data_IF_899751215636
#
_entry.id   IF_899751215636
#
_cell.length_a   1.000
_cell.length_b   1.000
_cell.length_c   1.000
_cell.angle_alpha   90.00
_cell.angle_beta   90.00
_cell.angle_gamma   90.00
#
_symmetry.space_group_name_H-M   'P 1'
#
loop_
_entity.id
_entity.type
_entity.pdbx_description
1 polymer ?
#
# COMPACT_ATOMS: atom_id res chain seq x y z
N UNK A 1 -7.57 -15.05 -11.61
CA UNK A 1 -8.19 -13.95 -12.52
C UNK A 1 -8.36 -12.81 -11.39
N UNK A 2 -9.17 -13.33 -10.38
CA UNK A 2 -9.52 -12.29 -9.01
C UNK A 2 -8.58 -11.63 -8.29
N UNK A 3 -7.23 -12.07 -8.09
CA UNK A 3 -6.09 -11.79 -7.80
C UNK A 3 -5.59 -10.64 -8.81
N UNK A 4 -5.38 -11.03 -10.40
CA UNK A 4 -5.01 -10.49 -11.21
C UNK A 4 -5.76 -9.18 -11.37
N UNK A 5 -7.05 -9.30 -11.21
CA UNK A 5 -7.87 -7.95 -10.79
C UNK A 5 -7.45 -7.03 -9.51
N UNK A 6 -7.79 -7.68 -9.16
CA UNK A 6 -7.46 -6.66 -7.41
C UNK A 6 -5.99 -6.02 -7.78
N UNK A 7 -5.19 -6.71 -8.62
CA UNK A 7 -3.35 -5.77 -9.22
C UNK A 7 -3.61 -4.71 -9.82
N UNK A 8 -4.55 -5.10 -10.89
CA UNK A 8 -4.76 -4.14 -11.92
C UNK A 8 -5.22 -2.65 -11.58
N UNK A 9 -6.40 -2.56 -10.64
CA UNK A 9 -7.17 -2.02 -9.85
C UNK A 9 -6.20 -1.36 -8.74
N UNK A 10 -5.43 -1.78 -7.98
CA UNK A 10 -4.96 -1.37 -7.76
C UNK A 10 -3.15 -0.25 -8.55
N UNK A 11 -2.83 -0.90 -9.70
CA UNK A 11 -2.12 -0.50 -10.21
C UNK A 11 -2.43 0.94 -10.84
N UNK A 12 -3.87 0.34 -11.11
CA UNK A 12 -4.45 1.93 -11.80
C UNK A 12 -4.82 3.14 -10.84
N UNK A 13 -5.54 2.83 -9.44
CA UNK A 13 -5.59 3.53 -8.42
C UNK A 13 -4.42 4.50 -8.19
N UNK A 14 -3.14 3.44 -8.32
CA UNK A 14 -1.79 4.52 -7.86
C UNK A 14 -1.08 5.04 -8.56
N UNK A 15 -1.63 5.02 -10.51
CA UNK A 15 -1.59 5.82 -11.26
C UNK A 15 -2.06 6.53 -11.45
N UNK A 16 -3.52 7.10 -10.63
CA UNK A 16 -4.40 7.89 -10.90
C UNK A 16 -4.46 8.67 -9.79
N UNK A 17 -3.62 8.20 -8.28
CA UNK A 17 -3.12 9.16 -7.10
C UNK A 17 -2.01 9.39 -7.42
N UNK A 18 -0.79 9.20 -8.60
CA UNK A 18 0.11 9.82 -8.79
C UNK A 18 0.16 11.40 -8.97
N UNK A 19 -1.18 10.67 -10.06
CA UNK A 19 -1.42 11.96 -11.17
C UNK A 19 -2.45 13.12 -10.12
N UNK A 20 -3.17 12.83 -9.56
CA UNK A 20 -3.38 13.81 -8.53
C UNK A 20 -2.86 14.89 -7.36
N UNK A 21 -1.75 13.59 -7.14
CA UNK A 21 -0.94 14.46 -6.02
C UNK A 21 0.31 15.06 -6.73
N UNK A 22 0.41 14.93 -7.99
CA UNK A 22 1.00 15.63 -9.17
C UNK A 22 0.46 17.00 -9.16
N UNK A 23 -0.76 17.48 -9.13
CA UNK A 23 -1.69 17.67 -10.09
C UNK A 23 -2.56 19.01 -9.02
N UNK A 24 -3.31 18.40 -8.04
CA UNK A 24 -4.18 18.76 -7.36
C UNK A 24 -3.34 19.05 -5.65
N UNK A 25 -3.45 18.15 -5.35
CA UNK A 25 -2.93 17.68 -4.25
C UNK A 25 -3.99 17.80 -2.95
N UNK A 26 -4.86 18.62 -3.03
CA UNK A 26 -6.05 18.80 -1.71
C UNK A 26 -7.11 18.53 -2.79
N UNK A 27 -8.09 17.53 -2.80
CA UNK A 27 -9.15 17.22 -3.57
C UNK A 27 -10.90 17.87 -2.58
N UNK A 28 -11.80 17.85 -3.05
CA UNK A 28 -13.17 18.69 -2.36
C UNK A 28 -13.72 17.40 -1.25
N UNK A 29 -13.48 16.31 -1.30
CA UNK A 29 -13.59 15.34 0.05
C UNK A 29 -12.53 16.09 1.39
N UNK A 30 -11.45 16.24 1.13
CA UNK A 30 -10.27 16.97 2.04
C UNK A 30 -10.81 17.91 2.54
N UNK A 31 -11.20 18.88 1.83
CA UNK A 31 -11.51 20.18 2.01
C UNK A 31 -12.90 20.05 2.43
N UNK A 32 -13.72 19.23 2.34
CA UNK A 32 -14.54 19.57 3.37
C UNK A 32 -14.60 18.24 4.53
N UNK A 33 -13.67 17.36 4.60
CA UNK A 33 -13.45 17.46 5.56
C UNK A 33 -12.89 17.94 6.47
N UNK A 34 -11.66 19.01 6.79
CA UNK A 34 -10.81 19.62 7.28
C UNK A 34 -11.76 21.19 7.65
N UNK A 35 -13.14 21.00 6.45
CA UNK A 35 -13.40 22.39 6.44
C UNK A 35 -12.66 23.51 6.33
N UNK A 36 -11.77 23.36 5.47
CA UNK A 36 -10.58 24.36 5.09
C UNK A 36 -10.41 24.18 3.71
N UNK A 37 -9.92 25.55 3.04
CA UNK A 37 -10.01 25.32 1.50
C UNK A 37 -8.07 25.20 1.60
N UNK A 38 -7.93 24.78 0.24
CA UNK A 38 -6.39 24.91 -0.07
C UNK A 38 -5.58 26.26 0.00
N UNK A 39 -6.62 27.57 -0.04
CA UNK A 39 -5.96 28.38 0.18
C UNK A 39 -5.63 28.81 1.85
N UNK A 40 -6.38 28.02 2.59
CA UNK A 40 -6.24 28.69 3.75
C UNK A 40 -5.65 27.54 4.33
N UNK A 41 -5.47 26.19 3.65
CA UNK A 41 -3.81 25.09 4.63
C UNK A 41 -2.79 26.08 4.43
N UNK A 42 -2.69 26.99 2.96
CA UNK A 42 -1.37 27.51 2.59
C UNK A 42 -1.53 28.81 3.35
N UNK A 43 -2.40 29.51 3.80
CA UNK A 43 -1.89 30.56 4.51
C UNK A 43 -1.65 29.87 6.16
N UNK A 44 -2.46 29.02 6.61
CA UNK A 44 -2.01 28.70 8.07
C UNK A 44 -0.13 28.05 7.93
N UNK A 45 -0.18 27.22 7.30
CA UNK A 45 1.45 27.06 7.20
C UNK A 45 1.15 26.22 5.45
N UNK A 46 2.29 27.43 4.92
CA UNK A 46 3.03 26.92 3.22
C UNK A 46 3.71 25.95 3.18
N UNK A 47 4.05 24.78 4.37
CA UNK A 47 4.75 23.42 4.19
C UNK A 47 3.52 22.36 4.14
N UNK A 48 2.66 22.81 4.62
CA UNK A 48 1.58 21.58 5.05
C UNK A 48 1.26 20.95 3.42
N UNK A 49 0.85 22.00 2.48
CA UNK A 49 0.55 21.10 1.11
C UNK A 49 1.62 19.73 0.90
N UNK A 50 2.75 20.49 0.76
CA UNK A 50 4.16 19.72 0.45
C UNK A 50 4.28 18.51 1.07
N UNK A 51 3.69 18.49 2.56
CA UNK A 51 4.02 17.39 3.20
C UNK A 51 3.00 16.52 2.94
N UNK A 52 1.25 16.90 2.68
CA UNK A 52 0.23 16.35 2.42
C UNK A 52 0.63 15.67 0.99
N UNK A 53 1.71 16.49 -0.38
CA UNK A 53 2.07 15.89 -1.57
C UNK A 53 2.98 14.68 -1.38
N UNK A 54 3.81 15.21 -0.50
CA UNK A 54 4.87 14.00 -0.27
C UNK A 54 4.03 12.27 0.39
N UNK A 55 3.39 12.48 1.38
CA UNK A 55 2.70 11.21 1.81
C UNK A 55 1.58 10.75 0.51
N UNK A 56 0.88 11.74 -0.31
CA UNK A 56 -0.07 11.03 -1.44
C UNK A 56 0.88 10.52 -2.75
N UNK A 57 1.87 11.03 -2.40
CA UNK A 57 3.35 10.05 -4.17
C UNK A 57 3.39 8.98 -3.34
N UNK A 58 4.11 9.19 -2.15
CA UNK A 58 4.29 7.80 -0.98
C UNK A 58 3.38 6.59 -1.47
N UNK A 59 2.08 6.89 -0.99
CA UNK A 59 1.00 5.71 -1.15
C UNK A 59 1.01 5.83 -2.63
N UNK A 60 0.70 6.41 -3.15
CA UNK A 60 0.28 5.89 -5.04
C UNK A 60 1.79 5.26 -5.46
N UNK A 61 2.76 5.93 -5.09
CA UNK A 61 4.49 4.54 -5.52
C UNK A 61 3.83 3.31 -5.09
N UNK A 62 3.32 3.50 -3.48
CA UNK A 62 2.88 1.81 -3.24
C UNK A 62 1.98 0.66 -3.17
N UNK A 63 0.64 1.60 -3.70
CA UNK A 63 -0.34 1.11 -4.44
C UNK A 63 0.48 0.59 -5.86
N UNK A 64 1.34 1.25 -6.82
CA UNK A 64 1.32 0.88 -8.04
C UNK A 64 2.34 -0.05 -7.86
N UNK A 65 3.06 -0.62 -6.96
CA UNK A 65 4.16 -1.31 -6.95
C UNK A 65 3.58 -2.63 -6.74
N UNK A 66 2.77 -2.59 -5.43
CA UNK A 66 1.77 -3.96 -4.86
C UNK A 66 0.67 -4.21 -6.08
N UNK A 67 0.42 -3.17 -6.71
CA UNK A 67 -0.59 -3.28 -8.23
C UNK A 67 0.07 -4.74 -8.63
N UNK A 68 1.29 -4.30 -9.50
CA UNK A 68 2.54 -4.62 -10.50
C UNK A 68 3.11 -6.19 -9.82
N UNK A 69 3.24 -6.23 -8.27
CA UNK A 69 3.56 -7.47 -7.91
C UNK A 69 2.16 -8.59 -7.45
N UNK A 70 1.27 -7.69 -7.13
CA UNK A 70 -0.04 -8.62 -7.18
C UNK A 70 -0.02 -8.82 -8.77
N UNK A 71 0.20 -8.56 -9.54
CA UNK A 71 -0.31 -9.11 -11.15
C UNK A 71 0.70 -10.21 -11.22
N UNK A 72 2.04 -9.99 -11.42
CA UNK A 72 3.37 -11.30 -11.58
C UNK A 72 2.89 -12.25 -10.55
N UNK A 73 2.39 -11.95 -9.22
CA UNK A 73 2.26 -13.27 -8.45
C UNK A 73 1.08 -14.16 -9.04
N UNK A 74 -0.08 -13.28 -9.27
CA UNK A 74 -1.58 -13.83 -10.51
C UNK A 74 -1.22 -14.61 -11.02
N UNK A 75 -0.54 -13.82 -11.75
CA UNK A 75 0.07 -14.57 -13.27
C UNK A 75 1.30 -15.52 -13.67
N UNK A 76 1.95 -15.67 -12.97
CA UNK A 76 3.27 -16.03 -12.58
C UNK A 76 3.22 -17.73 -11.75
N UNK A 77 2.23 -17.10 -10.35
CA UNK A 77 2.43 -18.36 -9.05
C UNK A 77 1.04 -19.07 -8.92
N UNK A 78 0.15 -18.34 -8.98
CA UNK A 78 -1.77 -18.31 -8.11
C UNK A 78 -2.00 -18.95 -9.55
N UNK A 79 -2.10 -18.78 -10.92
CA UNK A 79 -2.55 -19.39 -11.97
C UNK A 79 -2.01 -20.64 -12.04
N UNK A 80 -0.31 -21.13 -12.19
CA UNK A 80 -0.04 -21.84 -11.84
C UNK A 80 -0.26 -22.81 -10.53
N UNK A 81 -1.27 -22.58 -9.85
CA UNK A 81 -1.42 -23.30 -8.83
C UNK A 81 -0.11 -23.49 -7.51
N UNK A 82 0.63 -22.47 -7.92
CA UNK A 82 1.87 -22.24 -7.06
C UNK A 82 1.15 -21.33 -5.26
N UNK A 83 1.32 -22.53 -4.06
CA UNK A 83 0.19 -21.81 -3.24
C UNK A 83 1.13 -20.59 -2.47
N UNK A 84 2.58 -20.91 -2.25
CA UNK A 84 3.05 -19.77 -1.55
C UNK A 84 2.33 -17.86 -2.29
N UNK A 85 2.24 -18.43 -3.37
CA UNK A 85 1.91 -17.42 -4.67
C UNK A 85 0.89 -16.38 -3.59
N UNK A 86 -0.17 -17.60 -3.95
CA UNK A 86 -1.28 -17.27 -3.03
C UNK A 86 -1.41 -16.75 -1.58
N UNK A 87 -0.75 -17.40 -0.70
CA UNK A 87 -0.78 -17.18 0.65
C UNK A 87 0.14 -15.96 0.68
N UNK A 88 1.13 -15.25 -0.39
CA UNK A 88 1.20 -14.12 0.16
C UNK A 88 0.29 -12.89 -0.39
N UNK A 89 -0.01 -13.00 -1.51
CA UNK A 89 -1.23 -11.75 -1.92
C UNK A 89 -2.39 -12.00 -0.58
N UNK A 90 -3.09 -13.05 -0.20
CA UNK A 90 -3.90 -13.81 0.34
C UNK A 90 -3.25 -12.63 1.94
N UNK A 91 -2.08 -13.00 2.46
CA UNK A 91 -1.87 -11.97 3.78
C UNK A 91 -1.32 -10.97 3.88
N UNK A 92 -0.60 -10.35 2.82
CA UNK A 92 -0.66 -9.01 2.23
C UNK A 92 -2.03 -7.97 1.78
N UNK A 93 -2.83 -8.58 1.45
CA UNK A 93 -3.92 -8.13 1.22
C UNK A 93 -4.77 -7.79 2.51
N UNK A 94 -4.85 -9.03 3.66
CA UNK A 94 -5.24 -8.62 4.62
C UNK A 94 -5.23 -7.92 5.77
N UNK A 95 -3.67 -7.42 5.70
CA UNK A 95 -2.93 -6.23 6.24
C UNK A 95 -3.21 -5.46 6.04
N UNK A 96 -3.39 -4.79 4.66
CA UNK A 96 -3.64 -3.60 3.94
C UNK A 96 -5.37 -2.93 4.28
N UNK A 97 -5.95 -4.44 4.03
CA UNK A 97 -7.38 -3.72 4.83
C UNK A 97 -7.47 -4.05 5.71
N UNK A 98 -6.95 -4.91 6.86
CA UNK A 98 -7.16 -4.70 8.19
C UNK A 98 -6.71 -2.47 8.94
N UNK A 99 -5.28 -2.39 8.34
CA UNK A 99 -5.02 -1.03 8.60
C UNK A 99 -6.34 0.25 7.69
N UNK A 100 -6.44 -0.49 6.89
CA UNK A 100 -7.89 0.61 6.06
C UNK A 100 -8.87 0.45 7.06
N UNK A 101 -9.56 -0.35 7.48
CA UNK A 101 -10.48 -0.44 9.02
C UNK A 101 -10.40 0.15 10.28
N UNK A 102 -8.73 0.18 10.80
CA UNK A 102 -8.57 0.60 12.04
C UNK A 102 -8.44 1.90 11.38
N UNK A 103 -7.90 2.75 10.28
CA UNK A 103 -8.56 3.91 10.13
C UNK A 103 -10.19 4.50 10.45
N UNK A 104 -11.26 3.77 9.91
CA UNK A 104 -12.24 3.90 10.24
C UNK A 104 -12.61 4.57 11.83
N UNK A 105 -11.29 4.13 12.64
CA UNK A 105 -11.29 4.29 14.42
C UNK A 105 -11.39 5.45 14.73
N UNK A 106 -10.31 6.43 13.63
CA UNK A 106 -10.21 7.64 13.80
C UNK A 106 -11.16 8.67 13.44
N UNK A 107 -12.47 8.73 13.10
CA UNK A 107 -13.48 9.57 12.36
C UNK A 107 -13.23 9.61 11.21
N UNK A 108 -12.05 9.97 10.28
CA UNK A 108 -11.94 10.09 9.08
C UNK A 108 -12.81 9.14 8.17
N UNK A 109 -13.71 9.18 7.71
CA UNK A 109 -14.32 8.62 6.75
C UNK A 109 -14.93 9.45 5.34
N UNK A 110 -14.13 8.47 4.42
CA UNK A 110 -14.52 9.09 3.18
C UNK A 110 -15.37 7.98 2.09
N UNK A 111 -16.19 8.54 1.33
CA UNK A 111 -17.39 7.64 0.86
C UNK A 111 -16.64 7.17 -0.90
N UNK A 112 -15.66 7.83 -1.43
CA UNK A 112 -14.97 7.11 -2.82
C UNK A 112 -13.83 6.06 -1.81
N UNK A 113 -13.21 6.50 -1.02
CA UNK A 113 -12.01 5.19 -0.57
C UNK A 113 -12.86 4.22 0.35
N UNK A 114 -13.97 4.38 0.82
CA UNK A 114 -14.62 3.14 1.21
C UNK A 114 -15.28 2.37 0.24
N UNK A 115 -15.65 2.48 -1.25
CA UNK A 115 -16.51 2.35 -1.81
C UNK A 115 -15.47 1.20 -2.72
N UNK A 116 -14.33 2.35 -3.50
CA UNK A 116 -12.44 1.41 -3.97
C UNK A 116 -12.46 0.30 -2.64
N UNK A 117 -12.53 0.71 -1.62
CA UNK A 117 -11.91 -0.58 -0.95
C UNK A 117 -12.81 -1.84 -0.40
N UNK A 118 -14.02 -1.69 -0.77
CA UNK A 118 -15.74 -2.72 -0.75
C UNK A 118 -14.94 -3.67 -1.92
N UNK A 119 -14.38 -2.78 -3.10
CA UNK A 119 -14.66 -3.42 -4.54
C UNK A 119 -13.11 -4.40 -3.87
N UNK A 120 -12.70 -3.64 -3.49
CA UNK A 120 -11.28 -4.79 -4.00
C UNK A 120 -10.90 -5.63 -2.82
N UNK A 121 -12.23 -5.36 -1.70
CA UNK A 121 -12.41 -6.32 -0.67
C UNK A 121 -13.41 -7.37 -1.05
N UNK A 122 -14.10 -7.45 -2.42
CA UNK A 122 -15.11 -8.58 -2.65
C UNK A 122 -14.05 -9.29 -3.47
N UNK A 123 -13.07 -8.68 -4.14
CA UNK A 123 -11.54 -9.59 -5.28
C UNK A 123 -10.84 -10.60 -4.11
N UNK A 124 -10.66 -10.07 -3.12
CA UNK A 124 -9.67 -10.69 -2.33
C UNK A 124 -10.89 -11.47 -1.85
N UNK A 125 -12.10 -11.60 -1.53
CA UNK A 125 -13.09 -12.75 -0.95
C UNK A 125 -13.31 -13.97 -2.66
N UNK A 126 -13.51 -13.41 -3.46
CA UNK A 126 -14.06 -14.08 -4.56
C UNK A 126 -12.75 -14.91 -4.85
N UNK A 127 -10.88 -14.18 -4.91
CA UNK A 127 -9.99 -15.17 -4.57
C UNK A 127 -10.09 -16.25 -4.09
N UNK A 128 -10.18 -15.74 -2.56
CA UNK A 128 -10.12 -17.05 -1.54
C UNK A 128 -11.18 -18.25 -1.70
N UNK A 129 -12.78 -17.67 -2.08
CA UNK A 129 -13.33 -18.78 -2.26
C UNK A 129 -13.81 -19.38 -4.01
N UNK A 130 -12.61 -18.88 -4.62
CA UNK A 130 -12.53 -19.33 -6.23
C UNK A 130 -10.56 -20.55 -6.04
N UNK A 131 -10.22 -20.31 -5.19
CA UNK A 131 -8.93 -21.11 -4.94
C UNK A 131 -9.56 -22.62 -4.91
N UNK A 132 -8.38 -23.17 -5.87
CA UNK A 132 -8.58 -24.61 -6.22
C UNK A 132 -6.82 -24.85 -5.39
N UNK A 133 -7.29 -26.18 -4.87
CA UNK A 133 -5.78 -26.49 -3.93
C UNK A 133 -4.85 -26.71 -4.77
N UNK A 134 -4.00 -26.55 -4.11
CA UNK A 134 -2.40 -26.71 -4.45
C UNK A 134 -2.23 -27.68 -5.75
N UNK A 135 -1.52 -28.05 -6.92
CA UNK A 135 -1.44 -29.28 -7.41
C UNK A 135 0.08 -29.49 -7.08
N UNK A 136 0.19 -30.65 -6.30
CA UNK A 136 1.40 -31.53 -6.02
C UNK A 136 2.23 -31.67 -7.48
N UNK A 137 2.99 -30.89 -7.72
CA UNK A 137 3.90 -31.30 -8.89
C UNK A 137 4.90 -29.94 -9.63
N UNK A 138 5.15 -29.04 -8.60
CA UNK A 138 6.62 -28.60 -8.89
C UNK A 138 7.55 -29.22 -9.12
N UNK A 139 8.46 -29.19 -10.06
CA UNK A 139 9.40 -30.35 -10.81
C UNK A 139 10.51 -29.57 -9.52
N UNK A 140 11.25 -30.89 -8.80
CA UNK A 140 12.63 -30.21 -8.14
C UNK A 140 13.46 -29.12 -8.42
N UNK A 141 13.49 -28.09 -7.59
CA UNK A 141 14.47 -27.44 -8.07
C UNK A 141 15.96 -27.74 -8.83
N UNK A 142 15.95 -27.44 -9.97
CA UNK A 142 17.70 -27.78 -10.20
C UNK A 142 18.64 -27.63 -9.65
N UNK A 143 19.61 -28.28 -8.61
CA UNK A 143 20.44 -28.10 -7.76
C UNK A 143 21.62 -27.83 -8.62
N UNK A 144 21.88 -27.76 -9.60
CA UNK A 144 23.32 -27.11 -10.55
C UNK A 144 23.82 -25.83 -9.80
N UNK A 145 25.34 -26.03 -9.62
CA UNK A 145 25.91 -24.97 -8.91
C UNK A 145 26.80 -24.08 -9.86
N UNK A 146 25.76 -23.61 -10.75
CA UNK A 146 26.61 -22.52 -11.44
C UNK A 146 26.33 -21.22 -10.95
N UNK A 147 27.00 -20.53 -12.43
CA UNK A 147 27.35 -18.84 -11.73
C UNK A 147 25.88 -18.24 -11.69
N UNK A 148 24.80 -18.56 -12.55
CA UNK A 148 23.11 -18.10 -12.56
C UNK A 148 22.38 -18.90 -11.57
N UNK A 149 22.72 -20.07 -11.04
CA UNK A 149 22.59 -20.21 -10.03
C UNK A 149 22.50 -19.68 -8.93
N UNK A 150 24.22 -19.06 -8.45
CA UNK A 150 24.49 -17.92 -7.40
C UNK A 150 23.95 -16.84 -7.81
N UNK A 151 23.73 -16.26 -8.58
CA UNK A 151 23.54 -14.77 -8.88
C UNK A 151 21.79 -14.94 -8.30
N UNK A 152 21.19 -16.10 -8.47
CA UNK A 152 19.86 -16.01 -8.45
C UNK A 152 19.70 -16.13 -6.41
N UNK A 153 21.09 -16.91 -5.89
CA UNK A 153 20.90 -17.25 -4.27
C UNK A 153 21.14 -15.30 -4.15
N UNK A 154 21.68 -14.69 -5.01
CA UNK A 154 22.15 -13.53 -4.00
C UNK A 154 20.85 -12.49 -4.20
N UNK A 155 20.12 -12.42 -5.54
CA UNK A 155 18.95 -12.06 -5.33
C UNK A 155 17.91 -12.72 -4.34
N UNK A 156 17.95 -13.75 -4.36
CA UNK A 156 16.86 -14.09 -3.12
C UNK A 156 17.30 -13.33 -1.83
N UNK A 157 18.21 -13.56 -1.83
CA UNK A 157 19.32 -12.90 -0.12
C UNK A 157 18.81 -11.40 -0.20
N UNK A 158 18.63 -10.76 -1.35
CA UNK A 158 18.30 -9.47 -1.48
C UNK A 158 17.12 -9.20 -1.26
N UNK A 159 16.36 -9.77 -2.00
CA UNK A 159 14.67 -9.66 -1.68
C UNK A 159 14.45 -10.10 -0.07
N UNK A 160 15.05 -11.22 0.36
CA UNK A 160 14.42 -11.20 1.70
C UNK A 160 14.85 -10.24 2.91
N UNK A 161 16.46 -9.94 2.37
CA UNK A 161 16.32 -8.32 3.37
C UNK A 161 15.46 -7.18 3.38
N UNK A 162 15.68 -6.93 1.66
CA UNK A 162 14.61 -5.59 2.03
C UNK A 162 13.36 -6.26 2.46
N UNK A 163 12.53 -7.19 2.30
CA UNK A 163 11.02 -7.69 2.49
C UNK A 163 11.03 -7.61 4.05
N UNK A 164 12.17 -7.60 4.74
CA UNK A 164 12.29 -7.70 5.92
C UNK A 164 12.66 -6.30 6.73
N UNK A 165 13.37 -5.36 6.09
CA UNK A 165 12.84 -4.15 6.38
C UNK A 165 11.84 -3.23 5.50
N UNK A 166 11.40 -3.70 4.59
CA UNK A 166 10.05 -3.09 4.57
C UNK A 166 9.03 -3.67 5.66
N UNK A 167 9.09 -4.70 5.68
CA UNK A 167 7.84 -5.07 7.10
C UNK A 167 7.91 -4.25 8.28
N UNK A 168 9.21 -4.24 8.94
CA UNK A 168 9.60 -3.52 9.71
C UNK A 168 9.34 -2.37 10.01
N UNK A 169 9.84 -1.36 8.39
CA UNK A 169 9.34 -0.12 8.58
C UNK A 169 7.88 -0.03 8.85
N UNK A 170 7.22 -0.66 7.44
CA UNK A 170 5.78 -0.94 7.96
C UNK A 170 5.33 -0.93 9.66
N UNK A 171 5.46 -1.80 9.97
CA UNK A 171 4.85 -2.17 11.44
C UNK A 171 5.51 -0.62 12.18
N UNK A 172 6.51 0.34 12.17
CA UNK A 172 6.60 1.00 12.75
C UNK A 172 5.68 2.27 12.39
N UNK A 173 5.93 2.49 11.28
CA UNK A 173 4.73 3.37 10.51
C UNK A 173 3.52 3.21 11.10
N UNK A 174 3.08 1.84 11.31
CA UNK A 174 1.50 1.80 11.33
C UNK A 174 0.97 1.86 12.97
N UNK A 175 2.17 1.45 13.93
CA UNK A 175 2.40 2.03 15.32
C UNK A 175 2.05 3.53 15.67
N UNK A 176 3.12 4.26 15.03
CA UNK A 176 3.39 5.52 14.76
C UNK A 176 2.04 6.44 14.45
N UNK A 177 1.77 6.16 13.62
CA UNK A 177 0.38 6.77 12.80
C UNK A 177 -0.96 5.88 13.62
N UNK A 178 -0.88 5.33 14.52
CA UNK A 178 -2.61 4.73 15.78
C UNK A 178 -1.89 5.46 17.05
N UNK A 179 -0.68 5.55 16.87
CA UNK A 179 -0.51 6.75 19.00
C UNK A 179 -0.06 8.23 18.97
N UNK A 180 0.57 8.30 17.34
CA UNK A 180 1.36 9.56 18.02
C UNK A 180 0.63 10.76 16.70
N UNK A 181 0.13 10.19 15.62
CA UNK A 181 0.04 10.52 13.96
C UNK A 181 1.10 11.39 13.68
N UNK A 182 2.02 11.73 14.12
CA UNK A 182 2.91 12.60 13.48
C UNK A 182 4.07 11.81 14.14
N UNK A 183 5.30 12.11 13.47
CA UNK A 183 6.85 11.47 13.63
C UNK A 183 7.14 12.67 13.99
N UNK A 184 8.49 13.32 15.14
CA UNK A 184 8.94 14.43 15.36
C UNK A 184 9.82 15.27 13.85
N UNK A 185 10.22 14.11 12.69
CA UNK A 185 10.73 14.84 11.81
C UNK A 185 9.84 15.65 10.51
N UNK A 186 8.80 14.99 10.77
CA UNK A 186 6.89 15.84 10.17
C UNK A 186 7.42 17.10 10.92
N UNK A 187 6.80 17.15 12.29
CA UNK A 187 6.54 18.53 12.85
C UNK A 187 7.89 19.42 12.68
N UNK A 188 9.24 18.83 12.41
CA UNK A 188 10.16 19.68 12.46
C UNK A 188 10.06 20.01 10.85
N UNK A 189 10.17 19.47 9.89
CA UNK A 189 9.35 19.53 8.40
C UNK A 189 8.72 20.73 8.51
N UNK A 190 7.42 20.62 9.27
CA UNK A 190 6.21 21.65 9.17
C UNK A 190 6.85 22.98 9.75
N UNK A 191 7.39 22.77 11.11
CA UNK A 191 8.19 23.93 11.97
C UNK A 191 6.53 24.16 13.07
N UNK A 192 5.79 23.49 13.33
CA UNK A 192 4.90 23.54 14.28
C UNK A 192 4.94 22.16 15.45
N UNK A 193 4.11 22.50 16.18
CA UNK A 193 3.98 21.39 17.16
C UNK A 193 2.44 20.73 17.24
N UNK A 194 2.75 19.77 17.91
CA UNK A 194 0.74 19.13 18.15
C UNK A 194 -0.03 19.93 18.10
N UNK A 195 0.26 20.72 19.50
CA UNK A 195 -0.92 21.43 20.12
C UNK A 195 -1.79 23.05 19.31
N UNK A 196 -0.13 23.10 18.29
CA UNK A 196 -0.66 24.07 16.96
C UNK A 196 -1.47 23.62 16.13
N UNK A 197 -1.24 22.42 15.84
CA UNK A 197 -2.05 21.43 14.55
C UNK A 197 -3.58 20.85 15.41
N UNK A 198 -3.79 21.14 16.32
CA UNK A 198 -4.98 20.38 17.07
C UNK A 198 -5.45 21.12 17.86
N UNK A 199 -4.92 22.47 18.12
CA UNK A 199 -5.84 23.43 18.96
C UNK A 199 -6.79 24.72 18.15
#
# INVERSE_FOLDING_TARGET
>A
FWACLMGLSMFVGGALAMAIAATRIVLPYDEAMAGLTRAELAAINPRLLPFMQHDRVTLAGTMFAVGMLYMALAYGGVRRGVHWAYVSIAASAFAGFFSFFSFLGFGYFDPFHAFVTAVLFQFLLLMMATHLPARSGMAPPGLHNDWRWRWNQWGQLLFVVQGAALLTAGVVISCVGMTSVFVVEDLEFMQTTVEELVG
#
